data_IF_636850701500
#
_entry.id   IF_636850701500
#
_cell.length_a   1.000
_cell.length_b   1.000
_cell.length_c   1.000
_cell.angle_alpha   90.00
_cell.angle_beta   90.00
_cell.angle_gamma   90.00
#
_symmetry.space_group_name_H-M   'P 1'
#
loop_
_entity.id
_entity.type
_entity.pdbx_description
1 polymer ?
#
# COMPACT_ATOMS: atom_id res chain seq x y z
N UNK A 1 -46.52 10.98 -8.74
CA UNK A 1 -44.96 11.03 -9.72
C UNK A 1 -45.32 9.16 -10.79
N UNK A 2 -44.73 10.00 -11.38
CA UNK A 2 -44.47 8.50 -12.69
C UNK A 2 -43.61 8.05 -12.67
N UNK A 3 -43.58 6.88 -12.61
CA UNK A 3 -42.61 5.58 -12.95
C UNK A 3 -42.17 6.23 -14.15
N UNK A 4 -41.98 6.82 -15.44
CA UNK A 4 -40.67 7.18 -16.05
C UNK A 4 -39.93 8.26 -15.34
N UNK A 5 -39.99 9.31 -15.11
CA UNK A 5 -39.63 10.20 -14.52
C UNK A 5 -39.13 9.44 -12.42
N UNK A 6 -38.92 8.50 -11.95
CA UNK A 6 -38.21 8.27 -10.87
C UNK A 6 -37.14 7.26 -11.62
N UNK A 7 -37.25 6.51 -12.59
CA UNK A 7 -36.49 5.98 -13.41
C UNK A 7 -35.58 6.86 -14.42
N UNK A 8 -35.69 7.94 -14.74
CA UNK A 8 -34.94 8.67 -15.31
C UNK A 8 -34.19 9.85 -13.64
N UNK A 9 -34.12 9.74 -12.99
CA UNK A 9 -33.51 10.11 -11.47
C UNK A 9 -32.74 9.12 -10.72
N UNK A 10 -33.04 8.28 -10.96
CA UNK A 10 -32.85 6.77 -10.19
C UNK A 10 -31.04 6.65 -11.59
N UNK A 11 -31.23 6.80 -12.60
CA UNK A 11 -30.26 6.46 -13.58
C UNK A 11 -29.19 7.54 -13.58
N UNK A 12 -29.67 8.49 -13.34
CA UNK A 12 -28.87 10.05 -13.55
C UNK A 12 -27.33 9.91 -12.16
N UNK A 13 -28.39 9.51 -10.91
CA UNK A 13 -27.75 9.15 -9.51
C UNK A 13 -26.13 8.27 -9.90
N UNK A 14 -26.94 6.80 -10.40
CA UNK A 14 -25.61 5.94 -10.52
C UNK A 14 -24.74 5.98 -11.48
N UNK A 15 -24.50 6.69 -12.21
CA UNK A 15 -24.04 7.08 -13.57
C UNK A 15 -22.87 7.79 -12.78
N UNK A 16 -22.77 8.53 -11.65
CA UNK A 16 -22.07 9.89 -11.36
C UNK A 16 -21.33 8.92 -10.14
N UNK A 17 -21.41 8.21 -8.98
CA UNK A 17 -20.88 7.08 -8.77
C UNK A 17 -19.80 6.08 -9.46
N UNK A 18 -20.03 5.90 -10.03
CA UNK A 18 -19.01 4.95 -10.93
C UNK A 18 -17.89 5.99 -11.33
N UNK A 19 -17.52 7.21 -11.45
CA UNK A 19 -16.32 7.78 -12.68
C UNK A 19 -15.42 8.02 -11.83
N UNK A 20 -15.24 8.20 -10.31
CA UNK A 20 -14.49 8.20 -8.83
C UNK A 20 -13.77 7.03 -8.58
N UNK A 21 -14.29 6.01 -8.96
CA UNK A 21 -13.51 4.54 -8.89
C UNK A 21 -12.37 3.98 -9.80
N UNK A 22 -12.40 4.60 -10.54
CA UNK A 22 -10.85 4.15 -11.33
C UNK A 22 -9.90 5.08 -11.17
N UNK A 23 -8.77 4.60 -11.23
CA UNK A 23 -7.70 5.11 -10.70
C UNK A 23 -6.21 4.54 -11.67
N UNK A 24 -5.85 5.20 -12.13
CA UNK A 24 -4.36 4.70 -12.67
C UNK A 24 -2.83 3.97 -12.09
N UNK A 25 -2.72 3.04 -12.58
CA UNK A 25 -1.27 2.74 -11.88
C UNK A 25 -0.28 3.48 -12.61
N UNK A 26 0.75 4.12 -11.40
CA UNK A 26 1.01 4.77 -11.56
C UNK A 26 2.57 4.66 -12.58
N UNK A 27 3.32 3.76 -12.47
CA UNK A 27 4.09 3.28 -13.91
C UNK A 27 3.64 2.72 -15.03
N UNK A 28 2.79 1.83 -14.84
CA UNK A 28 1.90 1.20 -15.88
C UNK A 28 0.95 1.69 -16.88
N UNK A 29 0.13 3.05 -16.65
CA UNK A 29 -1.12 3.72 -16.69
C UNK A 29 -2.23 2.68 -17.43
N UNK A 30 -2.00 1.71 -16.40
CA UNK A 30 -3.26 1.03 -16.61
C UNK A 30 -4.12 1.29 -15.63
N UNK A 31 -5.62 1.45 -16.14
CA UNK A 31 -6.98 1.52 -15.62
C UNK A 31 -7.14 0.63 -14.52
N UNK A 32 -7.23 0.81 -13.16
CA UNK A 32 -7.56 -0.35 -11.91
C UNK A 32 -8.88 0.50 -11.60
N UNK A 33 -9.89 -0.24 -11.15
CA UNK A 33 -11.16 -0.28 -10.24
C UNK A 33 -10.81 -0.18 -8.48
N UNK A 34 -10.56 0.56 -7.82
CA UNK A 34 -9.66 0.66 -6.76
C UNK A 34 -11.22 0.52 -5.64
N UNK A 35 -11.89 -0.24 -5.05
CA UNK A 35 -12.57 -0.12 -4.05
C UNK A 35 -12.24 0.50 -2.94
N UNK A 36 -11.11 0.03 -2.43
CA UNK A 36 -10.90 0.39 -1.14
C UNK A 36 -10.12 1.32 -1.16
N UNK A 37 -10.10 2.68 -0.13
CA UNK A 37 -9.13 3.55 -0.38
C UNK A 37 -7.15 2.74 0.61
N UNK A 38 -6.58 3.17 -0.06
CA UNK A 38 -5.00 2.95 0.45
C UNK A 38 -5.11 3.15 1.81
N UNK A 39 -5.58 4.15 2.18
CA UNK A 39 -5.03 4.93 3.96
C UNK A 39 -6.11 3.90 4.78
N UNK A 40 -6.98 3.09 4.03
CA UNK A 40 -7.96 1.98 5.04
C UNK A 40 -6.98 0.71 4.92
N UNK A 41 -6.20 0.14 3.85
CA UNK A 41 -5.34 -1.01 3.34
C UNK A 41 -3.74 -0.84 4.63
N UNK A 42 -3.37 0.74 4.61
CA UNK A 42 -2.26 0.48 5.23
C UNK A 42 -2.79 0.68 6.67
N UNK A 43 -3.53 1.44 7.27
CA UNK A 43 -4.07 0.97 8.34
C UNK A 43 -4.00 -0.10 8.93
N UNK A 44 -5.10 -1.03 7.98
CA UNK A 44 -5.21 -2.42 8.65
C UNK A 44 -4.02 -3.19 8.36
N UNK A 45 -3.14 -3.27 7.34
CA UNK A 45 -1.99 -3.38 7.23
C UNK A 45 -0.86 -3.41 8.98
N UNK A 46 -0.64 -2.49 9.17
CA UNK A 46 0.00 -1.65 10.01
C UNK A 46 -0.84 -2.15 11.25
N UNK A 47 -1.98 -3.03 11.47
CA UNK A 47 -2.49 -3.65 12.75
C UNK A 47 -2.19 -5.06 12.97
N UNK A 48 -1.75 -5.44 11.43
CA UNK A 48 -1.63 -7.13 11.44
C UNK A 48 -0.45 -7.17 11.92
N UNK A 49 0.86 -6.40 11.66
CA UNK A 49 2.13 -5.91 11.28
C UNK A 49 2.43 -6.09 12.50
N UNK A 50 1.94 -5.03 13.63
CA UNK A 50 1.79 -5.21 15.18
C UNK A 50 1.41 -6.37 15.79
N UNK A 51 0.58 -7.26 15.21
CA UNK A 51 0.09 -8.56 15.69
C UNK A 51 1.22 -9.66 15.60
N UNK A 52 2.13 -9.57 14.59
CA UNK A 52 2.76 -10.43 14.19
C UNK A 52 3.94 -10.06 14.82
N UNK A 53 4.53 -8.68 14.99
CA UNK A 53 5.46 -8.49 16.19
C UNK A 53 5.50 -8.70 17.27
N UNK A 54 4.48 -9.12 17.69
CA UNK A 54 3.92 -9.31 19.17
C UNK A 54 4.06 -10.87 19.38
N UNK A 55 3.67 -11.77 17.91
CA UNK A 55 3.51 -12.92 18.17
C UNK A 55 4.68 -13.85 17.69
N UNK A 56 5.33 -13.43 16.96
CA UNK A 56 6.47 -13.68 16.33
C UNK A 56 8.17 -13.31 16.87
N UNK A 57 8.76 -14.35 17.70
CA UNK A 57 10.28 -13.87 18.07
C UNK A 57 11.44 -12.74 17.32
N UNK A 58 11.93 -11.80 17.56
CA UNK A 58 12.45 -11.24 16.95
C UNK A 58 13.87 -11.22 16.70
N UNK A 59 14.21 -11.23 15.72
CA UNK A 59 15.88 -11.81 15.41
C UNK A 59 16.81 -10.51 16.65
N UNK A 60 17.69 -10.97 17.32
CA UNK A 60 18.74 -10.41 18.00
C UNK A 60 19.72 -9.98 16.93
N UNK A 61 20.28 -10.70 15.82
CA UNK A 61 20.91 -9.95 15.02
C UNK A 61 20.98 -8.80 14.29
N UNK A 62 21.74 -7.46 14.90
CA UNK A 62 21.22 -5.99 14.51
C UNK A 62 22.46 -6.14 13.47
N UNK A 63 23.26 -6.80 12.79
CA UNK A 63 23.85 -6.81 11.68
C UNK A 63 23.17 -7.13 10.51
N UNK A 64 22.67 -8.15 10.80
CA UNK A 64 21.15 -7.82 9.66
C UNK A 64 20.53 -7.83 9.56
N UNK A 65 20.10 -6.86 10.69
CA UNK A 65 18.71 -6.03 10.49
C UNK A 65 18.97 -4.98 10.07
N UNK A 66 20.06 -4.05 10.69
CA UNK A 66 20.69 -2.99 9.95
C UNK A 66 21.51 -2.57 8.54
N UNK A 67 21.71 -3.61 7.77
CA UNK A 67 22.03 -4.31 6.31
C UNK A 67 20.54 -3.89 5.80
N UNK A 68 19.47 -4.92 6.04
CA UNK A 68 17.90 -4.46 5.70
C UNK A 68 17.91 -3.42 5.67
N UNK A 69 17.79 -2.64 6.65
CA UNK A 69 17.45 -1.14 6.79
C UNK A 69 18.24 0.37 5.64
N UNK A 70 19.31 -0.42 5.85
CA UNK A 70 20.37 0.66 4.92
C UNK A 70 19.62 -0.11 3.33
N UNK A 71 19.53 -1.07 2.83
CA UNK A 71 18.71 -1.43 1.32
C UNK A 71 17.70 -0.62 1.24
N UNK A 72 16.49 -0.90 2.47
CA UNK A 72 15.40 -0.50 2.46
C UNK A 72 15.14 1.07 2.01
N UNK A 73 16.25 1.95 3.03
CA UNK A 73 16.37 3.39 2.84
C UNK A 73 17.17 3.52 1.42
N UNK A 74 17.76 2.82 0.90
CA UNK A 74 18.13 3.31 -0.54
C UNK A 74 17.18 2.86 -1.89
N UNK A 75 16.41 2.21 -1.58
CA UNK A 75 15.47 1.59 -2.70
C UNK A 75 13.82 2.73 -1.91
N UNK A 76 13.76 3.51 -0.45
CA UNK A 76 12.76 4.67 -0.58
C UNK A 76 13.46 5.85 -1.49
N UNK A 77 14.53 6.49 -1.32
CA UNK A 77 15.35 7.52 -2.07
C UNK A 77 15.07 6.83 -3.18
N UNK A 78 15.71 5.85 -4.05
CA UNK A 78 15.17 5.67 -5.24
C UNK A 78 13.55 5.93 -5.77
N UNK A 79 12.95 5.15 -5.20
CA UNK A 79 11.61 5.50 -5.64
C UNK A 79 11.12 6.91 -5.65
N UNK A 80 11.19 7.63 -4.75
CA UNK A 80 11.26 9.27 -4.53
C UNK A 80 12.25 10.31 -5.31
N UNK A 81 13.13 9.65 -6.17
CA UNK A 81 14.07 10.20 -6.68
C UNK A 81 13.87 10.24 -8.13
N UNK A 82 12.96 8.65 -8.63
CA UNK A 82 12.04 8.38 -10.03
C UNK A 82 10.96 9.29 -10.02
N UNK A 83 9.87 9.37 -8.76
CA UNK A 83 8.78 9.86 -8.96
C UNK A 83 8.78 11.16 -9.65
N UNK A 84 10.13 12.40 -9.12
CA UNK A 84 10.18 13.37 -8.96
C UNK A 84 10.60 13.95 -10.13
N UNK A 85 11.39 13.09 -10.85
CA UNK A 85 11.77 13.02 -12.06
C UNK A 85 10.89 12.78 -13.04
N UNK A 86 10.04 12.22 -13.20
CA UNK A 86 8.89 11.67 -14.10
C UNK A 86 7.37 12.65 -13.55
N UNK A 87 7.49 13.61 -12.61
CA UNK A 87 6.71 14.08 -12.40
C UNK A 87 5.51 13.44 -12.65
N UNK A 88 5.24 12.57 -11.81
CA UNK A 88 4.33 11.84 -11.66
C UNK A 88 4.24 11.70 -10.16
N UNK A 89 2.75 11.65 -9.68
CA UNK A 89 2.49 10.97 -8.45
C UNK A 89 3.26 10.22 -7.50
N UNK A 90 4.09 10.10 -6.54
CA UNK A 90 4.76 8.86 -5.68
C UNK A 90 3.31 8.34 -4.71
N UNK A 91 3.01 7.20 -5.11
CA UNK A 91 2.37 6.51 -4.24
C UNK A 91 2.59 6.33 -2.97
N UNK A 92 4.46 6.42 -3.04
CA UNK A 92 4.38 5.84 -1.47
C UNK A 92 4.13 7.05 -0.62
N UNK A 93 3.58 7.84 -0.70
CA UNK A 93 3.61 9.32 0.03
C UNK A 93 2.66 8.96 1.04
N UNK A 94 2.88 9.20 2.16
CA UNK A 94 2.76 8.73 3.82
C UNK A 94 2.65 7.12 4.08
N UNK A 95 3.38 6.26 3.59
CA UNK A 95 4.01 5.04 3.95
C UNK A 95 4.64 5.31 5.43
N UNK A 96 4.92 4.57 6.00
CA UNK A 96 4.93 4.81 7.62
C UNK A 96 6.31 3.11 7.05
N UNK A 97 7.29 3.51 7.19
CA UNK A 97 8.33 2.45 6.52
C UNK A 97 8.99 1.76 7.56
N UNK A 98 8.43 0.37 7.79
CA UNK A 98 9.37 -0.05 9.16
C UNK A 98 9.70 -1.61 8.52
N UNK A 99 10.81 -1.93 9.01
CA UNK A 99 11.96 -2.94 8.57
C UNK A 99 11.66 -3.67 9.92
N UNK A 100 11.30 -5.60 10.15
CA UNK A 100 11.78 -6.43 11.26
C UNK A 100 12.58 -7.01 10.51
N UNK A 101 12.86 -8.15 11.33
CA UNK A 101 14.10 -9.16 11.01
C UNK A 101 13.44 -10.73 11.97
N UNK A 102 12.43 -11.71 11.55
CA UNK A 102 12.04 -12.32 12.41
C UNK A 102 13.13 -13.67 12.52
N UNK A 103 12.91 -14.23 13.93
CA UNK A 103 13.71 -15.23 14.58
C UNK A 103 13.32 -16.64 14.30
N UNK A 104 13.12 -17.33 12.67
CA UNK A 104 12.65 -18.52 12.71
C UNK A 104 13.71 -18.74 11.50
N UNK A 105 14.27 -20.12 11.86
CA UNK A 105 15.14 -20.85 11.04
C UNK A 105 14.79 -21.51 10.35
N UNK A 106 13.68 -22.11 10.38
CA UNK A 106 12.80 -22.82 9.37
C UNK A 106 12.25 -22.65 8.20
N UNK A 107 11.78 -21.15 7.85
CA UNK A 107 11.20 -20.37 7.21
C UNK A 107 12.38 -19.67 6.56
N UNK A 108 12.85 -19.28 5.26
CA UNK A 108 13.12 -18.31 4.49
C UNK A 108 12.46 -17.61 3.48
N UNK A 109 12.09 -16.64 3.98
CA UNK A 109 10.98 -15.71 3.27
C UNK A 109 10.81 -14.09 3.62
N UNK A 110 10.41 -13.75 2.71
CA UNK A 110 10.66 -12.27 2.58
C UNK A 110 9.05 -11.86 2.21
N UNK A 111 8.76 -10.88 2.71
CA UNK A 111 7.02 -10.29 2.67
C UNK A 111 7.04 -8.98 2.91
N UNK A 112 6.08 -7.88 2.21
CA UNK A 112 5.63 -6.61 2.13
C UNK A 112 4.65 -6.57 2.52
N UNK A 113 3.69 -5.58 3.38
CA UNK A 113 2.60 -5.09 3.37
C UNK A 113 2.61 -3.92 2.79
N UNK A 114 0.91 -3.41 2.65
CA UNK A 114 0.80 -2.03 2.16
C UNK A 114 0.92 -1.31 3.59
N UNK A 115 1.78 0.22 2.79
CA UNK A 115 2.13 1.42 3.85
C UNK A 115 3.45 1.00 4.46
N UNK A 116 4.32 0.17 3.50
CA UNK A 116 6.00 -0.13 3.52
C UNK A 116 5.99 -1.00 4.84
N UNK A 117 5.13 -1.80 5.32
CA UNK A 117 5.61 -2.86 6.48
C UNK A 117 6.54 -4.20 5.57
N UNK A 118 7.62 -4.31 5.84
CA UNK A 118 8.10 -5.10 5.33
C UNK A 118 8.82 -6.20 6.97
N UNK A 119 9.55 -7.27 6.11
CA UNK A 119 9.49 -8.68 7.06
C UNK A 119 10.67 -9.84 6.12
#
# INVERSE_FOLDING_TARGET
MNRRKFLSYAGCGCCGFMISACSTAPITDRRQFKIIPEAKLNAQAAQIYEKIKKKEKMSDDKKTLDLIKDIGQKMEDSISEYFSRTDSEDPTVGFDWEYILIDNKKVKNAWCMPGGKIA
#
